data_IF_159452820065
#
_entry.id   IF_159452820065
#
_cell.length_a   1.000
_cell.length_b   1.000
_cell.length_c   1.000
_cell.angle_alpha   90.00
_cell.angle_beta   90.00
_cell.angle_gamma   90.00
#
_symmetry.space_group_name_H-M   'P 1'
#
loop_
_entity.id
_entity.type
_entity.pdbx_description
1 polymer ?
#
# COMPACT_ATOMS: atom_id res chain seq x y z
N UNK A 1 14.75 23.53 2.07
CA UNK A 1 15.62 21.93 1.78
C UNK A 1 14.86 21.10 1.11
N UNK A 2 15.49 20.20 0.53
CA UNK A 2 14.97 19.00 -0.08
C UNK A 2 14.15 18.53 0.49
N UNK A 3 13.18 18.02 0.42
CA UNK A 3 11.97 16.81 1.40
C UNK A 3 13.00 15.60 1.44
N UNK A 4 13.51 14.90 0.51
CA UNK A 4 14.21 13.76 0.10
C UNK A 4 15.52 14.20 1.02
N UNK A 5 16.01 15.07 1.67
CA UNK A 5 17.26 15.38 2.55
C UNK A 5 16.82 14.71 3.51
N UNK A 6 16.21 15.52 3.95
CA UNK A 6 15.58 15.97 5.34
C UNK A 6 15.00 14.55 5.78
N UNK A 7 13.98 13.83 4.87
CA UNK A 7 13.67 12.58 5.71
C UNK A 7 15.25 11.41 5.53
N UNK A 8 15.84 11.92 4.87
CA UNK A 8 17.37 10.78 5.11
C UNK A 8 17.89 11.00 6.22
N UNK A 9 18.40 12.45 6.49
CA UNK A 9 18.84 13.07 7.62
C UNK A 9 18.17 12.36 9.21
N UNK A 10 17.01 11.87 8.90
CA UNK A 10 16.31 11.15 10.01
C UNK A 10 16.77 9.45 9.97
N UNK A 11 16.65 9.06 9.01
CA UNK A 11 17.15 7.95 8.76
C UNK A 11 18.67 7.49 9.12
N UNK A 12 19.77 8.25 8.64
CA UNK A 12 21.02 8.84 9.55
C UNK A 12 21.14 9.08 10.79
N UNK A 13 20.28 9.74 11.70
CA UNK A 13 20.29 9.94 13.02
C UNK A 13 19.95 8.84 13.78
N UNK A 14 18.87 8.31 12.98
CA UNK A 14 18.18 6.86 13.77
C UNK A 14 18.41 5.36 13.10
N UNK A 15 19.66 4.90 12.47
CA UNK A 15 19.71 3.77 11.24
C UNK A 15 18.66 2.55 11.86
N UNK A 16 18.57 2.17 13.31
CA UNK A 16 18.37 0.88 13.60
C UNK A 16 16.74 1.15 13.38
N UNK A 17 16.23 2.35 13.31
CA UNK A 17 14.53 2.47 13.45
C UNK A 17 13.73 2.01 11.67
N UNK A 18 13.23 0.83 11.82
CA UNK A 18 12.52 0.58 10.61
C UNK A 18 11.39 2.10 10.41
N UNK A 19 11.01 2.37 11.18
CA UNK A 19 9.61 3.25 10.49
C UNK A 19 10.72 4.38 10.06
N UNK A 20 11.47 5.13 9.84
CA UNK A 20 12.74 6.33 9.43
C UNK A 20 13.01 5.88 8.16
N UNK A 21 13.14 4.41 7.67
CA UNK A 21 13.56 4.26 6.69
C UNK A 21 12.68 3.88 5.69
N UNK A 22 11.15 3.19 6.22
CA UNK A 22 9.66 3.19 5.53
C UNK A 22 9.17 4.75 5.25
N UNK A 23 9.21 6.13 5.92
CA UNK A 23 9.26 7.41 5.60
C UNK A 23 10.28 8.11 4.97
N UNK A 24 11.70 7.54 4.54
CA UNK A 24 12.35 7.88 3.70
C UNK A 24 11.53 7.10 2.08
N UNK A 25 11.47 6.15 2.31
CA UNK A 25 11.17 5.15 1.05
C UNK A 25 9.74 5.99 0.17
N UNK A 26 8.95 5.93 1.38
CA UNK A 26 7.23 6.88 0.95
C UNK A 26 7.58 8.22 0.18
N UNK A 27 8.23 8.96 1.09
CA UNK A 27 8.56 10.18 0.53
C UNK A 27 8.98 10.20 -0.91
N UNK A 28 10.20 9.56 -1.09
CA UNK A 28 10.36 8.94 -2.41
C UNK A 28 9.93 8.32 -3.35
N UNK A 29 8.97 7.70 -3.30
CA UNK A 29 7.72 7.32 -4.00
C UNK A 29 6.44 8.32 -4.00
N UNK A 30 6.21 9.26 -3.23
CA UNK A 30 5.74 10.12 -3.51
C UNK A 30 6.44 11.17 -4.46
N UNK A 31 7.53 11.43 -4.50
CA UNK A 31 8.17 12.24 -5.37
C UNK A 31 8.46 11.61 -6.81
N UNK A 32 8.13 10.40 -7.04
CA UNK A 32 8.86 9.47 -8.29
C UNK A 32 10.00 9.54 -8.20
N UNK A 33 11.02 9.99 -7.48
CA UNK A 33 12.31 9.91 -7.10
C UNK A 33 12.89 8.69 -6.68
N UNK A 34 12.47 7.66 -6.74
CA UNK A 34 12.97 6.32 -6.15
C UNK A 34 14.44 6.11 -6.33
N UNK A 35 14.67 6.73 -7.44
CA UNK A 35 16.10 6.02 -7.96
C UNK A 35 17.10 7.10 -6.94
N UNK A 36 16.41 8.23 -5.95
CA UNK A 36 17.55 9.17 -5.13
C UNK A 36 17.82 7.77 -4.02
N UNK A 37 17.01 7.09 -3.53
CA UNK A 37 16.71 6.54 -2.18
C UNK A 37 18.08 5.18 -2.21
N UNK A 38 18.04 4.65 -4.14
CA UNK A 38 18.66 3.53 -4.24
C UNK A 38 20.30 4.17 -4.11
N UNK A 39 20.70 5.38 -4.60
CA UNK A 39 21.74 6.12 -4.74
C UNK A 39 22.75 6.28 -3.24
N UNK A 40 21.55 6.26 -2.28
CA UNK A 40 22.01 6.75 -1.31
C UNK A 40 22.51 5.59 0.06
N UNK A 41 21.17 4.48 -0.41
CA UNK A 41 21.65 3.54 0.07
C UNK A 41 22.84 2.03 -0.53
N UNK A 42 23.42 2.67 -1.62
CA UNK A 42 24.47 2.22 -2.31
C UNK A 42 25.58 2.76 -1.22
N UNK A 43 25.57 4.06 -1.82
CA UNK A 43 26.43 4.82 -1.08
C UNK A 43 27.02 4.20 0.37
N UNK A 44 25.81 3.75 1.05
CA UNK A 44 26.07 3.91 2.56
C UNK A 44 26.57 2.23 2.68
N UNK A 45 25.89 1.52 1.43
CA UNK A 45 26.53 0.03 1.67
C UNK A 45 28.46 -0.08 1.14
N UNK A 46 28.23 1.02 0.36
CA UNK A 46 30.31 1.03 -0.18
C UNK A 46 30.71 1.90 1.04
N UNK A 47 30.00 2.63 1.60
CA UNK A 47 31.10 3.52 2.70
C UNK A 47 31.39 2.91 3.95
N UNK A 48 30.24 2.28 4.74
CA UNK A 48 30.02 1.53 5.73
C UNK A 48 29.90 -0.07 6.29
N UNK A 49 31.35 -0.70 5.88
CA UNK A 49 31.99 -2.13 6.29
C UNK A 49 30.76 -2.32 7.10
N UNK A 50 30.82 -2.01 8.41
CA UNK A 50 30.21 -2.29 9.90
C UNK A 50 28.60 -2.42 9.55
N UNK A 51 27.83 -1.48 8.79
CA UNK A 51 26.45 -1.51 8.56
C UNK A 51 26.03 -1.86 7.41
N UNK A 52 27.24 -2.90 6.64
CA UNK A 52 26.92 -3.46 5.20
C UNK A 52 25.90 -4.22 5.05
N UNK A 53 26.11 -5.24 5.85
CA UNK A 53 24.94 -6.74 5.64
C UNK A 53 23.61 -6.25 6.73
N UNK A 54 23.65 -5.60 7.30
CA UNK A 54 22.34 -5.10 8.03
C UNK A 54 21.44 -3.72 7.39
N UNK A 55 22.13 -3.03 6.36
CA UNK A 55 21.35 -2.33 5.25
C UNK A 55 21.35 -3.01 4.79
N UNK A 56 22.05 -3.66 3.76
CA UNK A 56 21.46 -4.33 2.20
C UNK A 56 19.98 -5.42 2.75
N UNK A 57 19.97 -5.45 3.81
CA UNK A 57 18.83 -7.20 4.44
C UNK A 57 17.74 -5.71 4.74
N UNK A 58 18.05 -4.81 5.34
CA UNK A 58 16.85 -3.75 5.72
C UNK A 58 16.14 -3.14 4.68
N UNK A 59 16.83 -2.82 3.26
CA UNK A 59 17.33 -1.85 2.06
C UNK A 59 16.07 -2.95 1.55
N UNK A 60 16.78 -4.08 1.13
CA UNK A 60 15.89 -4.85 -0.04
C UNK A 60 14.26 -5.78 0.30
N UNK A 61 14.42 -5.97 1.94
CA UNK A 61 13.02 -5.97 2.37
C UNK A 61 11.94 -4.72 2.28
N UNK A 62 12.79 -3.69 2.82
CA UNK A 62 11.67 -2.51 2.70
C UNK A 62 11.19 -2.18 1.12
N UNK A 63 12.45 -2.09 0.32
CA UNK A 63 12.27 -1.88 -1.18
C UNK A 63 11.55 -2.38 -1.79
N UNK A 64 11.52 -4.23 -1.82
CA UNK A 64 10.56 -4.98 -1.92
C UNK A 64 9.26 -4.64 -1.80
N UNK A 65 8.95 -4.49 -0.18
CA UNK A 65 7.90 -4.36 0.20
C UNK A 65 6.96 -3.10 -0.42
N UNK A 66 7.75 -1.58 0.01
CA UNK A 66 7.07 -0.59 -1.24
C UNK A 66 7.44 -0.59 -2.52
N UNK A 67 7.85 -1.18 -3.45
CA UNK A 67 7.53 -1.82 -4.59
C UNK A 67 6.54 -2.62 -4.56
N UNK A 68 5.85 -3.66 -3.89
CA UNK A 68 5.11 -4.23 -3.83
C UNK A 68 3.53 -3.84 -3.50
N UNK A 69 3.69 -2.53 -2.85
CA UNK A 69 2.83 -1.67 -2.31
C UNK A 69 2.90 -0.68 -3.50
N UNK A 70 3.62 -0.27 -4.22
CA UNK A 70 3.57 0.25 -5.23
C UNK A 70 2.44 -0.18 -6.36
N UNK A 71 2.88 -1.35 -6.52
CA UNK A 71 2.32 -2.40 -7.72
C UNK A 71 1.04 -2.47 -7.21
N UNK A 72 0.21 -3.12 -6.14
CA UNK A 72 -0.55 -2.79 -5.21
C UNK A 72 -1.61 -1.67 -5.65
N UNK A 73 -0.73 -0.80 -5.57
CA UNK A 73 -1.66 1.19 -5.63
C UNK A 73 -1.53 1.45 -6.91
N UNK A 74 -0.68 0.77 -7.87
CA UNK A 74 -0.94 1.21 -9.44
C UNK A 74 -1.82 -0.02 -10.09
N UNK A 75 -2.34 -0.74 -9.29
CA UNK A 75 -3.45 -1.62 -10.05
C UNK A 75 -4.78 -1.54 -8.52
N UNK A 76 -5.29 -1.04 -8.63
CA UNK A 76 -6.95 -0.72 -7.98
C UNK A 76 -7.71 -0.26 -8.65
N UNK A 77 -7.83 -1.58 -9.95
CA UNK A 77 -9.43 -1.78 -10.46
C UNK A 77 -10.34 -1.67 -9.44
N UNK A 78 -11.40 -0.71 -9.11
CA UNK A 78 -12.20 -0.74 -7.64
C UNK A 78 -12.76 -1.89 -7.44
N UNK A 79 -12.37 -2.26 -6.17
CA UNK A 79 -13.07 -3.81 -5.81
C UNK A 79 -14.25 -3.89 -5.95
N UNK A 80 -14.58 -4.27 -6.98
CA UNK A 80 -16.23 -4.82 -7.78
C UNK A 80 -17.30 -5.74 -6.43
N UNK A 81 -16.92 -5.95 -5.23
CA UNK A 81 -17.29 -6.77 -4.17
C UNK A 81 -18.60 -6.30 -3.44
N UNK A 82 -18.54 -4.86 -4.07
CA UNK A 82 -19.79 -4.64 -2.85
C UNK A 82 -20.81 -4.41 -3.76
N UNK A 83 -20.66 -5.00 -5.46
CA UNK A 83 -22.02 -4.38 -6.15
C UNK A 83 -22.87 -5.67 -6.29
N UNK A 84 -22.26 -7.05 -5.41
CA UNK A 84 -22.71 -8.12 -5.44
C UNK A 84 -23.79 -8.66 -4.75
N UNK A 85 -23.40 -8.26 -3.11
CA UNK A 85 -24.35 -8.03 -2.56
C UNK A 85 -25.78 -7.41 -2.48
N UNK A 86 -25.17 -6.20 -2.96
CA UNK A 86 -26.53 -5.11 -2.87
C UNK A 86 -27.31 -5.87 -4.10
N UNK A 87 -26.99 -6.35 -4.91
CA UNK A 87 -27.96 -6.84 -6.11
C UNK A 87 -28.83 -8.24 -5.82
N UNK A 88 -28.33 -9.09 -4.99
CA UNK A 88 -28.75 -10.27 -4.30
C UNK A 88 -29.56 -10.02 -3.12
N UNK A 89 -29.30 -8.67 -2.64
CA UNK A 89 -30.47 -8.28 -1.28
C UNK A 89 -31.87 -7.70 -2.65
N UNK A 90 -31.44 -6.55 -3.32
CA UNK A 90 -32.76 -6.28 -3.89
C UNK A 90 -33.22 -7.79 -4.55
N UNK A 91 -32.73 -8.54 -5.03
CA UNK A 91 -33.71 -9.87 -5.87
C UNK A 91 -34.25 -10.02 -4.78
N UNK A 92 -33.77 -10.45 -3.37
CA UNK A 92 -34.58 -11.17 -2.77
C UNK A 92 -35.64 -10.35 -1.80
N UNK A 93 -35.91 -9.09 -1.91
CA UNK A 93 -36.73 -7.95 -1.70
C UNK A 93 -37.68 -7.77 -3.01
N UNK A 94 -37.45 -7.66 -3.90
CA UNK A 94 -38.32 -7.59 -4.45
C UNK A 94 -38.95 -9.47 -5.07
N UNK A 95 -38.51 -10.79 -5.06
CA UNK A 95 -39.25 -11.77 -4.98
C UNK A 95 -40.34 -11.91 -3.44
N UNK A 96 -40.01 -11.25 -2.71
CA UNK A 96 -40.94 -11.05 -1.47
C UNK A 96 -41.90 -10.64 -1.53
N UNK A 97 -41.72 -9.11 -1.86
CA UNK A 97 -42.79 -8.55 -2.57
C UNK A 97 -43.76 -8.97 -3.32
N UNK A 98 -43.32 -10.10 -4.79
CA UNK A 98 -43.98 -10.97 -5.90
C UNK A 98 -44.95 -11.49 -4.48
N UNK A 99 -44.39 -12.21 -3.91
CA UNK A 99 -44.36 -13.51 -3.45
C UNK A 99 -45.94 -12.93 -2.28
N UNK A 100 -46.01 -12.07 -1.72
CA UNK A 100 -46.71 -11.36 -0.87
C UNK A 100 -48.00 -11.00 -1.95
N UNK A 101 -48.15 -10.19 -2.54
CA UNK A 101 -48.35 -9.84 -3.80
C UNK A 101 -49.31 -11.03 -4.51
N UNK A 102 -48.80 -12.16 -4.97
CA UNK A 102 -49.39 -13.22 -5.18
C UNK A 102 -50.27 -13.84 -4.04
N UNK A 103 -49.86 -13.75 -2.78
CA UNK A 103 -50.96 -15.02 -1.32
C UNK A 103 -51.79 -13.70 -1.22
N UNK A 104 -51.71 -12.82 -1.07
CA UNK A 104 -53.08 -11.61 -1.19
C UNK A 104 -54.50 -11.79 -2.15
N UNK A 105 -53.55 -12.03 -3.35
CA UNK A 105 -54.61 -12.41 -4.43
C UNK A 105 -55.23 -13.79 -4.63
N UNK A 106 -54.45 -14.64 -3.72
CA UNK A 106 -54.97 -15.80 -4.23
C UNK A 106 -56.19 -16.19 -2.64
N UNK A 107 -56.12 -15.13 -1.55
CA UNK A 107 -56.90 -14.76 -0.43
C UNK A 107 -57.93 -13.85 -0.16
N UNK A 108 -57.94 -13.34 -2.15
CA UNK A 108 -58.90 -12.41 -1.92
C UNK A 108 -60.37 -12.95 -2.68
#
# INVERSE_FOLDING_TARGET
MDPIDEAWERVEADWANQDSHRRFVAVCVALDRLADAGKRYRAVRDNDPARRDDAVRQIDGLIALATQQLQDTRVVPASHEHKRTLTWVAFFIMLLLMGAGILLLLRA
#
